data_IF_929127654885
#
_entry.id   IF_929127654885
#
_cell.length_a   1.000
_cell.length_b   1.000
_cell.length_c   1.000
_cell.angle_alpha   90.00
_cell.angle_beta   90.00
_cell.angle_gamma   90.00
#
_symmetry.space_group_name_H-M   'P 1'
#
loop_
_entity.id
_entity.type
_entity.pdbx_description
1 polymer ?
#
# COMPACT_ATOMS: atom_id res chain seq x y z
N UNK A 1 -118.30 2.95 30.35
CA UNK A 1 -117.99 4.73 30.43
C UNK A 1 -117.18 5.44 30.88
N UNK A 2 -116.01 5.64 30.07
CA UNK A 2 -114.51 6.05 30.62
C UNK A 2 -113.81 5.16 31.51
N UNK A 3 -112.36 5.87 31.21
CA UNK A 3 -111.63 4.85 30.98
C UNK A 3 -110.08 5.62 32.34
N UNK A 4 -109.09 5.38 32.11
CA UNK A 4 -107.30 6.03 32.51
C UNK A 4 -106.34 5.16 33.46
N UNK A 5 -105.35 5.26 33.61
CA UNK A 5 -103.86 4.49 33.17
C UNK A 5 -102.99 4.42 33.37
N UNK A 6 -101.73 4.15 33.04
CA UNK A 6 -100.42 3.47 33.79
C UNK A 6 -99.00 2.90 32.91
N UNK A 7 -98.18 3.86 33.32
CA UNK A 7 -96.81 3.36 32.49
C UNK A 7 -95.65 2.93 33.28
N UNK A 8 -94.80 2.81 32.75
CA UNK A 8 -93.55 1.34 32.97
C UNK A 8 -91.63 1.79 33.66
N UNK A 9 -91.41 1.27 34.48
CA UNK A 9 -90.09 1.38 34.72
C UNK A 9 -89.58 0.08 35.57
N UNK A 10 -88.31 -0.42 35.15
CA UNK A 10 -87.28 -1.18 35.84
C UNK A 10 -85.64 -1.01 35.45
N UNK A 11 -85.08 -1.23 36.19
CA UNK A 11 -83.58 -0.94 36.53
C UNK A 11 -83.11 -2.80 37.33
N UNK A 12 -82.33 -3.37 37.01
CA UNK A 12 -81.65 -4.45 37.46
C UNK A 12 -80.43 -5.54 37.07
N UNK A 13 -79.65 -5.22 37.65
CA UNK A 13 -78.38 -6.01 37.65
C UNK A 13 -77.16 -5.52 36.42
N UNK A 14 -76.24 -6.19 36.50
CA UNK A 14 -75.30 -6.88 36.90
C UNK A 14 -73.65 -6.68 36.49
N UNK A 15 -72.37 -6.76 37.19
CA UNK A 15 -71.65 -6.75 36.38
C UNK A 15 -71.00 -8.16 35.25
N UNK A 16 -71.25 -8.00 34.32
CA UNK A 16 -70.12 -8.93 33.27
C UNK A 16 -68.95 -8.21 32.41
N UNK A 17 -67.88 -8.50 32.98
CA UNK A 17 -66.91 -8.61 32.08
C UNK A 17 -66.81 -9.75 30.99
N UNK A 18 -66.61 -9.60 29.65
CA UNK A 18 -65.94 -10.89 28.86
C UNK A 18 -65.37 -10.36 27.58
N UNK A 19 -63.69 -10.80 27.93
CA UNK A 19 -63.14 -11.09 26.47
C UNK A 19 -63.61 -11.85 25.02
N UNK A 20 -63.05 -11.19 24.04
CA UNK A 20 -62.45 -11.60 22.92
C UNK A 20 -62.32 -10.68 21.64
N UNK A 21 -60.83 -10.69 21.84
CA UNK A 21 -60.02 -10.51 21.02
C UNK A 21 -60.43 -10.03 19.47
N UNK A 22 -59.72 -8.93 18.91
CA UNK A 22 -59.18 -9.55 17.71
C UNK A 22 -57.80 -8.19 17.29
N UNK A 23 -56.58 -9.00 16.36
CA UNK A 23 -55.80 -8.30 16.97
C UNK A 23 -55.55 -7.44 15.44
N UNK A 24 -55.00 -6.56 15.41
CA UNK A 24 -54.08 -5.58 14.74
C UNK A 24 -53.90 -3.89 15.17
N UNK A 25 -52.59 -3.72 15.34
CA UNK A 25 -51.78 -2.73 14.50
C UNK A 25 -50.71 -2.28 14.42
N UNK A 26 -49.55 -2.76 13.84
CA UNK A 26 -48.25 -2.11 13.31
C UNK A 26 -47.57 -1.84 14.68
N UNK A 27 -46.92 -2.45 15.41
CA UNK A 27 -45.75 -2.25 16.14
C UNK A 27 -44.59 -2.15 14.90
N UNK A 28 -44.05 -0.75 14.87
CA UNK A 28 -42.81 -0.09 14.15
C UNK A 28 -41.74 -0.06 14.78
N UNK A 29 -40.72 -1.33 15.22
CA UNK A 29 -39.72 -0.95 15.45
C UNK A 29 -38.49 -1.85 14.32
N UNK A 30 -37.63 -0.50 13.40
CA UNK A 30 -37.25 -0.90 12.23
C UNK A 30 -36.75 0.36 11.97
N UNK A 31 -35.72 1.27 12.57
CA UNK A 31 -35.52 2.64 11.57
C UNK A 31 -34.43 3.02 12.66
N UNK A 32 -34.21 2.45 14.25
CA UNK A 32 -33.71 3.03 15.09
C UNK A 32 -32.30 2.35 15.14
N UNK A 33 -32.23 0.84 14.70
CA UNK A 33 -30.80 0.10 14.48
C UNK A 33 -30.25 -0.10 13.63
N UNK A 34 -30.88 0.49 12.40
CA UNK A 34 -29.85 0.64 11.15
C UNK A 34 -28.88 1.43 11.09
N UNK A 35 -28.98 2.83 12.08
CA UNK A 35 -28.16 3.93 12.22
C UNK A 35 -26.99 3.73 13.21
N UNK A 36 -26.98 2.43 13.99
CA UNK A 36 -25.67 2.86 14.70
C UNK A 36 -24.51 1.35 13.71
N UNK A 37 -25.12 0.99 12.71
CA UNK A 37 -24.29 -0.21 12.37
C UNK A 37 -23.60 0.94 10.89
N UNK A 38 -22.92 2.12 10.67
CA UNK A 38 -22.92 2.89 9.40
C UNK A 38 -21.35 3.69 10.57
N UNK A 39 -21.40 3.65 11.67
CA UNK A 39 -20.76 4.29 12.32
C UNK A 39 -19.08 3.78 12.32
N UNK A 40 -19.26 1.87 12.15
CA UNK A 40 -17.56 1.58 12.08
C UNK A 40 -16.80 0.99 11.12
N UNK A 41 -17.65 1.88 9.65
CA UNK A 41 -16.75 1.41 8.37
C UNK A 41 -16.07 2.74 8.19
N UNK A 42 -15.16 3.20 8.35
CA UNK A 42 -14.46 4.51 8.41
C UNK A 42 -13.10 4.20 9.23
N UNK A 43 -13.10 3.34 10.10
CA UNK A 43 -11.47 2.99 10.60
C UNK A 43 -10.68 2.53 9.01
N UNK A 44 -10.50 3.47 8.15
CA UNK A 44 -9.90 2.65 7.08
C UNK A 44 -8.30 2.45 7.60
N UNK A 45 -7.85 1.27 6.80
CA UNK A 45 -6.73 1.08 7.07
C UNK A 45 -5.67 1.93 6.44
N UNK A 46 -4.24 3.02 7.14
CA UNK A 46 -4.12 3.68 6.66
C UNK A 46 -3.12 2.89 5.93
N UNK A 47 -2.60 3.09 4.45
CA UNK A 47 -2.27 1.81 3.66
C UNK A 47 -0.63 2.37 3.80
N UNK A 48 -0.13 3.28 4.30
CA UNK A 48 1.35 3.99 5.00
C UNK A 48 1.28 4.15 6.35
N UNK A 49 2.20 3.65 6.78
CA UNK A 49 2.82 4.42 8.47
C UNK A 49 3.34 5.73 8.26
N UNK A 50 2.81 6.63 8.65
CA UNK A 50 2.72 7.99 9.00
C UNK A 50 3.78 8.74 9.86
N UNK A 51 4.26 7.69 11.03
CA UNK A 51 5.25 7.82 12.05
C UNK A 51 6.86 7.16 11.87
N UNK A 52 6.62 6.53 10.18
CA UNK A 52 7.75 6.06 9.69
C UNK A 52 9.08 7.16 9.60
N UNK A 53 10.39 6.78 10.32
CA UNK A 53 11.24 7.31 10.35
C UNK A 53 12.72 7.08 9.37
N UNK A 54 12.83 8.46 9.01
CA UNK A 54 14.45 7.97 8.14
C UNK A 54 14.14 8.63 6.75
N UNK A 55 15.34 8.13 5.50
CA UNK A 55 15.50 8.79 4.63
C UNK A 55 15.46 7.58 3.77
N UNK A 56 15.24 7.78 2.21
CA UNK A 56 16.02 6.76 0.91
C UNK A 56 16.95 7.04 0.45
N UNK A 57 17.96 6.04 0.51
CA UNK A 57 19.45 6.48 -0.19
C UNK A 57 20.02 5.40 -0.83
N UNK A 58 20.28 5.27 -2.52
CA UNK A 58 20.76 4.56 -2.87
C UNK A 58 22.51 4.49 -2.53
N UNK A 59 23.00 3.68 -2.58
CA UNK A 59 24.72 3.27 -2.13
C UNK A 59 25.06 2.12 -3.53
N UNK A 60 26.42 2.66 -3.60
CA UNK A 60 26.87 1.69 -3.78
C UNK A 60 27.48 0.57 -3.22
N UNK A 61 27.51 -0.71 -3.02
CA UNK A 61 28.50 -2.03 -2.42
C UNK A 61 29.76 -1.68 -2.48
N UNK A 62 30.69 -1.53 -1.58
CA UNK A 62 32.43 -1.77 -1.94
C UNK A 62 32.97 -3.33 -1.74
N UNK A 63 32.10 -3.85 -0.52
CA UNK A 63 32.12 -5.09 -0.70
C UNK A 63 30.71 -5.86 -0.67
N UNK A 64 30.45 -6.99 -1.51
CA UNK A 64 29.62 -8.13 -1.54
C UNK A 64 29.35 -9.86 -1.79
N UNK A 65 29.23 -10.57 -1.96
CA UNK A 65 28.94 -11.89 -2.12
C UNK A 65 27.72 -11.85 -2.96
N UNK A 66 28.07 -12.84 -4.12
CA UNK A 66 26.87 -13.29 -5.30
C UNK A 66 26.77 -14.90 -4.32
N UNK A 67 25.47 -15.55 -4.80
CA UNK A 67 25.10 -16.66 -5.07
C UNK A 67 25.99 -17.37 -6.14
N UNK A 68 26.71 -18.57 -6.08
CA UNK A 68 26.81 -19.90 -6.79
C UNK A 68 25.70 -19.30 -8.09
N UNK A 69 26.93 -19.29 -9.52
CA UNK A 69 25.74 -19.37 -10.69
C UNK A 69 24.96 -18.54 -11.21
N UNK A 70 24.81 -17.25 -9.96
CA UNK A 70 23.61 -16.60 -9.96
C UNK A 70 24.30 -15.14 -10.10
N UNK A 71 23.65 -14.16 -10.47
CA UNK A 71 23.78 -12.53 -10.26
C UNK A 71 23.19 -12.22 -8.81
N UNK A 72 22.70 -13.09 -8.04
CA UNK A 72 21.43 -13.11 -6.57
C UNK A 72 22.62 -12.38 -5.69
N UNK A 73 22.80 -11.21 -5.16
CA UNK A 73 23.79 -10.48 -4.02
C UNK A 73 22.97 -11.00 -2.67
N UNK A 74 24.54 -11.84 -2.11
CA UNK A 74 23.99 -12.42 -0.71
C UNK A 74 24.11 -11.55 0.74
N UNK A 75 22.67 -11.78 1.33
CA UNK A 75 22.48 -10.66 2.28
C UNK A 75 23.37 -10.58 3.84
N UNK A 76 24.54 -11.30 3.74
CA UNK A 76 25.86 -11.06 4.51
C UNK A 76 26.85 -10.79 3.75
N UNK A 77 27.72 -9.65 4.89
CA UNK A 77 29.01 -9.49 4.20
C UNK A 77 28.82 -8.62 3.07
N UNK A 78 27.68 -7.60 3.31
CA UNK A 78 27.73 -6.28 2.34
C UNK A 78 28.22 -5.66 2.97
N UNK A 79 29.13 -4.39 1.82
CA UNK A 79 29.43 -3.41 2.59
C UNK A 79 29.10 -2.19 1.89
N UNK A 80 28.36 -0.83 2.02
CA UNK A 80 28.28 -0.14 1.56
C UNK A 80 29.15 1.01 1.62
N UNK A 81 29.46 1.59 0.00
CA UNK A 81 30.14 2.60 0.28
C UNK A 81 29.76 4.02 1.40
N UNK A 82 30.68 4.86 1.64
CA UNK A 82 30.56 5.94 2.90
C UNK A 82 29.72 6.75 2.20
N UNK A 83 29.22 7.26 1.45
CA UNK A 83 28.46 8.11 0.59
C UNK A 83 27.24 7.90 -0.41
N UNK A 84 25.97 8.04 0.05
CA UNK A 84 25.23 7.74 -1.38
C UNK A 84 24.82 8.29 -2.79
N UNK A 85 25.01 7.42 -3.17
CA UNK A 85 25.43 7.61 -4.70
C UNK A 85 24.36 8.57 -5.36
N UNK A 86 22.93 8.81 -5.07
CA UNK A 86 21.87 9.12 -4.62
C UNK A 86 21.37 9.38 -3.57
N UNK A 87 21.45 10.94 -2.77
CA UNK A 87 21.12 10.94 -1.38
C UNK A 87 19.51 11.34 -1.62
N UNK A 88 18.75 11.45 -0.31
CA UNK A 88 17.29 11.74 -0.35
C UNK A 88 16.35 12.53 -0.81
N UNK A 89 17.57 14.14 -1.08
CA UNK A 89 17.27 15.02 -1.38
C UNK A 89 16.97 15.07 -3.06
N UNK A 90 17.98 14.12 -3.44
CA UNK A 90 17.49 14.32 -4.95
C UNK A 90 16.90 13.45 -5.52
N UNK A 91 16.35 12.56 -4.85
CA UNK A 91 14.97 11.58 -5.43
C UNK A 91 13.33 12.62 -5.40
N UNK A 92 13.04 13.22 -6.58
CA UNK A 92 11.97 14.03 -7.15
C UNK A 92 10.85 13.08 -6.38
N UNK A 93 10.33 12.23 -6.83
CA UNK A 93 9.41 11.35 -7.06
C UNK A 93 10.20 9.65 -7.03
N UNK A 94 8.90 8.79 -6.98
CA UNK A 94 8.66 7.44 -6.93
C UNK A 94 7.23 6.71 -7.28
N UNK A 95 7.22 6.22 -8.97
CA UNK A 95 6.46 5.38 -9.33
C UNK A 95 6.17 3.98 -8.75
N UNK A 96 5.24 3.74 -7.42
CA UNK A 96 5.15 2.42 -7.56
C UNK A 96 4.44 1.64 -8.33
N UNK A 97 4.03 1.99 -9.32
CA UNK A 97 2.97 1.11 -10.32
C UNK A 97 4.01 0.62 -11.64
N UNK A 98 5.48 1.63 -11.39
CA UNK A 98 6.34 0.67 -12.89
C UNK A 98 7.71 0.60 -11.85
N UNK A 99 7.35 1.03 -10.84
CA UNK A 99 8.95 0.80 -10.05
C UNK A 99 9.98 1.83 -10.26
N UNK A 100 9.67 3.02 -10.22
CA UNK A 100 10.39 4.46 -11.26
C UNK A 100 10.82 5.07 -10.34
N UNK A 101 12.30 5.76 -10.22
CA UNK A 101 12.69 6.87 -9.55
C UNK A 101 12.51 8.01 -10.51
N UNK A 102 12.25 9.20 -9.90
CA UNK A 102 12.42 9.81 -10.59
C UNK A 102 13.58 11.11 -9.81
N UNK A 103 14.73 11.57 -10.45
CA UNK A 103 16.04 12.19 -10.16
C UNK A 103 16.04 13.81 -10.76
N UNK A 104 17.16 14.10 -9.58
CA UNK A 104 17.48 15.24 -9.78
C UNK A 104 18.10 14.92 -11.12
N UNK A 105 18.43 15.99 -12.52
CA UNK A 105 19.39 15.58 -13.21
C UNK A 105 20.96 14.61 -13.32
N UNK A 106 21.29 16.27 -11.95
CA UNK A 106 22.69 15.91 -11.28
C UNK A 106 22.76 14.77 -10.97
N UNK A 107 21.70 13.92 -10.32
CA UNK A 107 21.75 12.56 -9.81
C UNK A 107 22.12 11.77 -10.92
N UNK A 108 21.07 11.56 -11.89
CA UNK A 108 20.76 11.26 -12.81
C UNK A 108 22.15 10.78 -13.77
N UNK A 109 22.68 11.89 -14.02
CA UNK A 109 24.42 12.44 -14.60
C UNK A 109 25.07 11.52 -13.95
N UNK A 110 25.06 11.22 -12.76
CA UNK A 110 26.52 10.90 -12.14
C UNK A 110 26.50 9.04 -12.16
N UNK A 111 24.87 8.59 -12.55
CA UNK A 111 24.62 7.02 -12.51
C UNK A 111 25.10 6.29 -13.94
N UNK A 112 24.91 7.38 -15.06
CA UNK A 112 25.44 6.86 -16.38
C UNK A 112 26.26 6.24 -17.09
N UNK A 113 27.79 6.35 -16.25
CA UNK A 113 28.81 5.60 -15.80
C UNK A 113 29.29 4.32 -14.95
N UNK A 114 28.04 3.72 -14.01
CA UNK A 114 28.08 3.23 -13.30
C UNK A 114 27.78 1.86 -13.60
N UNK A 115 27.64 1.02 -15.14
CA UNK A 115 27.25 -0.10 -15.72
C UNK A 115 28.20 -1.13 -14.75
N UNK A 116 27.28 -2.23 -14.52
CA UNK A 116 27.60 -3.61 -13.69
C UNK A 116 28.14 -3.13 -12.04
N UNK A 117 27.96 -1.76 -11.90
CA UNK A 117 28.14 -1.37 -10.45
C UNK A 117 26.98 -2.09 -9.64
N UNK A 118 27.19 -2.71 -8.23
CA UNK A 118 26.09 -3.16 -7.14
C UNK A 118 26.02 -1.67 -6.80
N UNK A 119 24.16 -2.46 -6.23
CA UNK A 119 23.98 -0.82 -5.38
C UNK A 119 23.03 -1.72 -4.18
N UNK A 120 22.80 -0.64 -2.90
CA UNK A 120 21.64 -1.00 -2.51
C UNK A 120 21.00 -0.06 -2.35
N UNK A 121 19.18 -0.31 -2.28
CA UNK A 121 18.67 1.14 -1.44
C UNK A 121 17.66 0.96 -0.01
N UNK A 122 18.28 1.79 0.33
CA UNK A 122 18.42 1.81 2.02
C UNK A 122 17.39 2.49 2.59
N UNK A 123 17.12 2.46 3.91
CA UNK A 123 16.43 3.39 4.53
C UNK A 123 17.15 3.85 5.76
N UNK A 124 17.68 4.80 6.44
CA UNK A 124 18.92 4.92 6.88
C UNK A 124 19.59 4.02 7.47
N UNK A 125 19.93 3.77 5.94
CA UNK A 125 21.34 2.72 6.29
C UNK A 125 21.17 1.36 5.92
N UNK A 126 19.44 1.26 6.55
CA UNK A 126 19.40 -0.47 6.46
C UNK A 126 19.01 -0.57 5.57
N UNK A 127 19.39 -2.11 4.61
CA UNK A 127 18.94 -2.05 3.09
C UNK A 127 18.18 -2.90 3.22
N UNK A 128 17.21 -2.29 2.03
CA UNK A 128 16.22 -2.79 1.66
C UNK A 128 15.90 -4.24 0.80
N UNK A 129 16.89 -3.57 -0.57
CA UNK A 129 17.21 -4.51 -1.64
C UNK A 129 18.16 -3.66 -1.91
N UNK A 130 18.91 -5.26 -2.93
CA UNK A 130 19.94 -5.19 -3.61
C UNK A 130 19.89 -5.15 -5.30
N UNK A 131 20.64 -4.28 -5.97
CA UNK A 131 20.56 -4.76 -7.93
C UNK A 131 21.68 -4.10 -8.23
N UNK A 132 21.95 -4.18 -9.79
CA UNK A 132 23.26 -4.12 -10.47
C UNK A 132 22.32 -2.34 -11.49
N UNK A 133 23.68 -1.31 -11.69
CA UNK A 133 23.50 -0.73 -12.32
C UNK A 133 23.26 -1.59 -13.77
N UNK A 134 22.20 -1.74 -15.07
CA UNK A 134 22.32 -2.48 -16.00
C UNK A 134 22.10 -1.37 -17.69
N UNK A 135 23.18 -1.96 -18.70
CA UNK A 135 22.49 -1.18 -20.00
C UNK A 135 22.08 -1.97 -20.85
N UNK A 136 20.76 -1.67 -21.19
CA UNK A 136 20.29 -2.37 -22.65
C UNK A 136 21.07 -3.30 -23.82
N UNK A 137 22.38 -3.01 -23.79
CA UNK A 137 22.85 -3.76 -24.67
C UNK A 137 23.71 -4.63 -24.31
N UNK A 138 23.60 -5.74 -23.01
CA UNK A 138 24.60 -6.84 -22.64
C UNK A 138 23.63 -8.05 -23.48
N UNK A 139 24.58 -8.84 -23.36
CA UNK A 139 24.09 -10.19 -23.81
C UNK A 139 23.96 -11.34 -22.30
N UNK A 140 24.81 -10.78 -21.20
CA UNK A 140 24.52 -11.26 -20.12
C UNK A 140 22.95 -11.60 -19.21
N UNK A 141 22.95 -12.51 -18.54
CA UNK A 141 21.82 -12.65 -17.74
C UNK A 141 21.87 -12.24 -16.30
N UNK A 142 20.80 -11.68 -16.22
CA UNK A 142 20.94 -11.47 -14.57
C UNK A 142 19.80 -11.74 -14.23
N UNK A 143 19.83 -12.65 -12.84
CA UNK A 143 18.43 -13.04 -12.01
C UNK A 143 18.48 -12.47 -11.16
N UNK A 144 18.46 -11.16 -10.89
CA UNK A 144 18.47 -10.04 -9.70
C UNK A 144 17.76 -8.55 -9.90
N UNK A 145 17.66 -8.08 -9.56
CA UNK A 145 17.42 -6.69 -9.40
C UNK A 145 18.06 -5.71 -10.45
N UNK A 146 17.72 -4.73 -11.63
CA UNK A 146 18.37 -4.10 -12.16
C UNK A 146 17.90 -2.70 -12.30
N UNK A 147 18.53 -1.81 -12.48
CA UNK A 147 18.56 -0.04 -12.38
C UNK A 147 18.40 -0.21 -14.31
N UNK A 148 17.74 0.06 -14.99
CA UNK A 148 18.31 0.62 -16.76
C UNK A 148 18.43 1.53 -16.98
N UNK A 149 19.87 2.10 -16.95
CA UNK A 149 20.51 2.87 -17.51
C UNK A 149 20.21 3.53 -18.54
N UNK A 150 19.31 2.53 -19.60
CA UNK A 150 19.35 2.98 -20.84
C UNK A 150 17.92 3.94 -20.66
N UNK A 151 16.38 3.83 -20.26
CA UNK A 151 15.71 4.54 -19.75
C UNK A 151 16.34 6.24 -18.90
N UNK A 152 17.00 5.82 -18.20
CA UNK A 152 17.91 6.34 -17.35
C UNK A 152 18.28 7.82 -18.44
N UNK A 153 19.66 7.79 -19.20
CA UNK A 153 19.59 8.25 -20.22
C UNK A 153 18.34 8.98 -21.31
N UNK A 154 17.38 8.37 -21.35
CA UNK A 154 16.55 8.60 -22.35
C UNK A 154 15.43 9.51 -22.01
N UNK A 155 15.27 9.58 -20.45
CA UNK A 155 14.32 10.39 -19.68
C UNK A 155 14.83 10.96 -18.44
N UNK A 156 15.52 10.63 -18.01
CA UNK A 156 15.98 10.49 -16.51
C UNK A 156 15.64 9.85 -15.38
N UNK A 157 14.70 8.84 -15.59
CA UNK A 157 13.99 8.22 -15.03
C UNK A 157 15.08 7.37 -14.72
N UNK A 158 15.09 6.30 -13.20
CA UNK A 158 16.01 5.49 -12.65
C UNK A 158 14.74 4.15 -13.05
N UNK A 159 14.51 3.81 -13.75
CA UNK A 159 13.44 2.16 -14.05
C UNK A 159 14.33 1.23 -13.39
N UNK A 160 13.60 0.48 -11.90
CA UNK A 160 13.81 -0.96 -11.23
C UNK A 160 13.35 -1.77 -12.02
N UNK A 161 13.64 -2.87 -12.95
CA UNK A 161 13.05 -4.03 -13.18
C UNK A 161 14.00 -5.33 -12.25
N UNK A 162 12.71 -6.61 -12.26
CA UNK A 162 13.19 -7.72 -11.68
C UNK A 162 13.77 -8.56 -12.89
N UNK A 163 15.05 -8.94 -13.27
CA UNK A 163 16.11 -9.41 -14.10
C UNK A 163 16.37 -8.94 -15.27
N UNK A 164 16.81 -9.16 -15.69
CA UNK A 164 17.49 -8.83 -17.12
C UNK A 164 17.56 -10.13 -18.44
N UNK A 165 17.42 -10.06 -19.09
CA UNK A 165 16.81 -8.95 -20.26
C UNK A 165 15.37 -8.35 -20.04
N UNK A 166 14.53 -9.65 -19.18
CA UNK A 166 13.41 -9.95 -18.39
C UNK A 166 13.29 -10.66 -17.17
N UNK A 167 12.31 -10.42 -16.72
CA UNK A 167 12.42 -11.44 -15.26
C UNK A 167 11.79 -12.73 -16.11
N UNK A 168 12.48 -13.56 -16.21
CA UNK A 168 12.55 -15.10 -17.14
C UNK A 168 11.90 -16.27 -16.14
N UNK A 169 11.04 -16.91 -16.80
CA UNK A 169 10.57 -18.24 -16.17
C UNK A 169 11.83 -19.07 -15.64
N UNK A 170 11.92 -19.56 -14.25
CA UNK A 170 13.08 -19.83 -12.93
C UNK A 170 13.69 -19.27 -12.36
N UNK A 171 13.44 -17.56 -12.63
CA UNK A 171 14.36 -16.47 -11.65
C UNK A 171 13.61 -16.28 -10.79
N UNK A 172 13.96 -16.18 -9.07
CA UNK A 172 13.58 -16.60 -8.10
C UNK A 172 13.93 -14.94 -7.67
N UNK A 173 13.64 -13.84 -7.93
CA UNK A 173 13.95 -12.55 -7.54
C UNK A 173 13.19 -11.91 -6.32
N UNK A 174 13.28 -11.88 -4.80
CA UNK A 174 12.67 -11.26 -4.18
C UNK A 174 12.02 -9.78 -4.37
N UNK A 175 11.00 -9.30 -4.45
CA UNK A 175 10.22 -8.18 -5.10
C UNK A 175 9.87 -7.28 -3.67
N UNK A 176 11.38 -6.46 -3.15
CA UNK A 176 11.15 -5.59 -2.38
C UNK A 176 11.19 -4.16 -2.38
N UNK A 177 11.16 -3.91 -4.00
CA UNK A 177 11.05 -2.83 -4.74
C UNK A 177 10.16 -1.79 -3.71
N UNK A 178 8.71 -2.48 -4.22
CA UNK A 178 7.43 -1.81 -3.31
C UNK A 178 7.51 -2.50 -1.55
N UNK A 179 8.39 -2.29 -1.00
CA UNK A 179 8.41 -2.58 0.56
C UNK A 179 7.75 -1.41 1.25
N UNK A 180 6.52 -1.73 2.67
CA UNK A 180 5.72 -0.86 2.85
C UNK A 180 6.56 0.72 3.04
N UNK A 181 7.73 0.10 4.10
CA UNK A 181 8.80 1.15 5.00
C UNK A 181 9.03 2.00 3.54
N UNK A 182 9.30 1.86 2.56
CA UNK A 182 9.92 2.51 1.38
C UNK A 182 8.68 3.45 1.00
N UNK A 183 7.61 2.97 0.46
CA UNK A 183 6.32 3.70 -0.04
C UNK A 183 5.48 4.31 1.10
N UNK A 184 5.63 4.10 2.73
CA UNK A 184 5.51 5.03 3.76
C UNK A 184 6.76 6.34 3.42
N UNK A 185 7.72 6.30 3.26
CA UNK A 185 8.47 7.28 3.31
C UNK A 185 8.39 8.14 2.23
N UNK A 186 7.80 7.63 1.14
CA UNK A 186 7.69 8.29 -0.01
C UNK A 186 6.28 9.28 -0.12
N UNK A 187 5.57 8.57 0.50
CA UNK A 187 3.71 9.12 0.47
C UNK A 187 3.87 9.88 1.89
N UNK A 188 4.78 10.02 3.09
CA UNK A 188 4.99 10.93 3.77
C UNK A 188 5.15 11.83 3.66
N UNK A 189 6.07 12.68 2.65
CA UNK A 189 6.52 13.53 2.17
C UNK A 189 6.54 13.68 1.01
N UNK A 190 5.52 13.21 -0.03
CA UNK A 190 4.42 13.51 -0.70
C UNK A 190 5.42 13.21 -2.22
N UNK A 191 6.38 12.34 -1.78
CA UNK A 191 7.22 12.52 -3.37
C UNK A 191 6.88 10.72 -4.17
N UNK A 192 5.74 9.99 -2.86
CA UNK A 192 5.00 8.88 -3.86
C UNK A 192 3.83 9.46 -5.09
N UNK A 193 4.05 8.45 -6.00
CA UNK A 193 3.23 8.60 -7.57
C UNK A 193 2.37 7.16 -7.25
N UNK A 194 1.00 7.29 -7.27
CA UNK A 194 0.18 5.80 -7.07
C UNK A 194 -0.89 6.14 -8.12
#
# INVERSE_FOLDING_TARGET
>A
MTEVDFGIKVDAEGLIINHKAMKSLFYKPSITAMLLLAAVAFNGCDKYDKDIVGEIEIYLLDEYNQKPESSAILNTGMVLEATPVVAYAEIIGYDATTCTFDLEPAAAARLQDLYQSAFAVTISGEIVYTGYFWSGLSSQIVDWVVADLVTLEMSGELKMDLGYPYLMEGMNIPDDRNDNRLLSVFHRDGKLID
#
